data_IF_655278951750
#
_entry.id   IF_655278951750
#
_cell.length_a   1.000
_cell.length_b   1.000
_cell.length_c   1.000
_cell.angle_alpha   90.00
_cell.angle_beta   90.00
_cell.angle_gamma   90.00
#
_symmetry.space_group_name_H-M   'P 1'
#
loop_
_entity.id
_entity.type
_entity.pdbx_description
1 polymer ?
#
# COMPACT_ATOMS: atom_id res chain seq x y z
N UNK A 1 -7.49 -11.80 8.72
CA UNK A 1 -6.69 -11.14 9.92
C UNK A 1 -6.33 -9.30 9.05
N UNK A 2 -7.19 -8.67 9.83
CA UNK A 2 -7.23 -7.37 9.19
C UNK A 2 -5.64 -6.74 9.11
N UNK A 3 -4.69 -6.22 8.29
CA UNK A 3 -3.66 -5.53 8.49
C UNK A 3 -3.66 -4.05 9.08
N UNK A 4 -3.63 -3.72 10.21
CA UNK A 4 -3.01 -2.35 10.85
C UNK A 4 -2.99 -1.32 9.82
N UNK A 5 -3.62 -0.50 9.64
CA UNK A 5 -3.63 0.92 8.81
C UNK A 5 -2.94 1.84 8.84
N UNK A 6 -2.42 2.01 10.33
CA UNK A 6 -1.85 2.69 10.89
C UNK A 6 -1.12 1.91 12.04
N UNK A 7 0.31 2.03 12.10
CA UNK A 7 1.56 1.95 13.30
C UNK A 7 2.05 2.85 13.84
N UNK A 8 1.85 3.39 14.78
CA UNK A 8 2.40 4.96 15.66
C UNK A 8 4.11 3.94 16.34
N UNK A 9 4.94 4.99 16.25
CA UNK A 9 6.07 4.49 16.24
C UNK A 9 6.32 5.41 18.29
N UNK A 10 7.12 4.46 19.36
CA UNK A 10 7.37 5.59 20.46
C UNK A 10 8.17 6.86 20.16
N UNK A 11 8.30 6.89 18.96
CA UNK A 11 9.82 8.47 18.90
C UNK A 11 8.81 9.69 19.02
N UNK A 12 7.60 9.17 17.92
CA UNK A 12 6.56 9.92 17.31
C UNK A 12 5.69 10.37 18.69
N UNK A 13 5.03 9.79 19.45
CA UNK A 13 4.72 10.14 20.42
C UNK A 13 5.31 11.27 21.32
N UNK A 14 6.65 10.53 21.87
CA UNK A 14 7.42 11.23 22.39
C UNK A 14 7.65 12.96 21.76
N UNK A 15 7.78 13.18 20.42
CA UNK A 15 8.15 14.48 19.65
C UNK A 15 6.98 15.52 20.18
N UNK A 16 5.81 14.45 19.83
CA UNK A 16 4.78 15.28 20.30
C UNK A 16 4.11 15.68 21.82
N UNK A 17 5.04 15.55 22.95
CA UNK A 17 4.99 15.65 24.17
C UNK A 17 4.30 14.92 25.00
N UNK A 18 4.01 13.61 24.39
CA UNK A 18 3.28 12.54 24.78
C UNK A 18 4.33 12.18 25.81
N UNK A 19 3.51 11.83 27.27
CA UNK A 19 4.05 11.07 28.37
C UNK A 19 3.79 9.61 28.22
N UNK A 20 4.84 8.71 28.22
CA UNK A 20 5.13 7.11 28.31
C UNK A 20 5.80 7.10 29.59
N UNK A 21 4.92 5.90 29.98
CA UNK A 21 5.34 5.12 31.41
C UNK A 21 5.76 3.75 31.33
N UNK A 22 7.32 3.76 31.38
CA UNK A 22 7.71 2.55 31.75
C UNK A 22 7.34 1.99 32.66
N UNK A 23 7.87 0.51 33.03
CA UNK A 23 7.15 -0.14 33.93
C UNK A 23 9.08 -0.49 34.12
N UNK A 24 9.44 -0.46 35.37
CA UNK A 24 10.75 -0.75 36.06
C UNK A 24 11.36 -2.37 35.45
N UNK A 25 10.30 -3.22 35.60
CA UNK A 25 10.63 -4.52 35.86
C UNK A 25 9.91 -5.30 34.34
N UNK A 26 9.46 -4.27 33.57
CA UNK A 26 8.60 -4.90 32.10
C UNK A 26 9.48 -4.75 31.20
N UNK A 27 9.34 -5.30 30.21
CA UNK A 27 10.50 -5.97 29.10
C UNK A 27 10.85 -4.39 28.54
N UNK A 28 12.28 -4.44 27.70
CA UNK A 28 12.78 -3.21 27.04
C UNK A 28 11.31 -2.39 26.36
N UNK A 29 10.68 -3.36 25.55
CA UNK A 29 9.82 -2.62 24.62
C UNK A 29 8.58 -1.86 25.54
N UNK A 30 7.58 -2.46 26.32
CA UNK A 30 7.02 -2.86 27.34
C UNK A 30 6.90 -1.37 27.54
N UNK A 31 6.03 -0.39 27.11
CA UNK A 31 5.30 1.23 28.02
C UNK A 31 4.20 1.05 27.61
N UNK A 32 3.46 2.28 28.54
CA UNK A 32 2.14 2.85 28.33
C UNK A 32 2.31 3.83 27.78
N UNK A 33 1.61 4.59 26.95
CA UNK A 33 0.89 5.63 26.45
C UNK A 33 0.05 6.40 27.50
N UNK A 34 -0.02 7.47 27.83
CA UNK A 34 -0.98 8.14 28.94
C UNK A 34 -1.76 9.35 28.60
N UNK A 35 -1.36 9.74 27.10
CA UNK A 35 -1.77 10.61 27.05
C UNK A 35 -3.23 10.38 25.65
N UNK A 36 -4.47 9.65 26.11
CA UNK A 36 -5.33 9.23 24.90
C UNK A 36 -5.58 10.25 23.86
N UNK A 37 -5.83 11.05 24.74
CA UNK A 37 -6.42 12.61 23.50
C UNK A 37 -5.58 12.88 22.40
N UNK A 38 -4.09 13.01 23.41
CA UNK A 38 -2.87 12.55 21.74
C UNK A 38 -2.63 11.79 20.77
N UNK A 39 -2.85 10.84 21.14
CA UNK A 39 -2.65 9.40 20.68
C UNK A 39 -3.59 9.55 19.30
N UNK A 40 -4.91 9.46 19.77
CA UNK A 40 -6.36 9.63 18.85
C UNK A 40 -5.83 11.10 17.82
N UNK A 41 -5.26 12.15 18.09
CA UNK A 41 -4.76 13.38 17.14
C UNK A 41 -4.09 13.08 16.15
N UNK A 42 -2.73 12.83 16.93
CA UNK A 42 -2.02 12.21 15.72
C UNK A 42 -2.18 11.14 14.94
N UNK A 43 -3.32 9.84 15.33
CA UNK A 43 -4.20 8.76 14.36
C UNK A 43 -4.57 9.64 13.62
N UNK A 44 -5.50 10.60 14.02
CA UNK A 44 -6.75 11.24 12.60
C UNK A 44 -5.89 12.11 11.81
N UNK A 45 -4.37 13.23 12.33
CA UNK A 45 -3.72 14.16 11.72
C UNK A 45 -3.31 12.77 10.65
N UNK A 46 -2.67 11.93 10.64
CA UNK A 46 -1.84 10.56 10.03
C UNK A 46 -3.34 10.03 8.51
N UNK A 47 -4.38 9.88 9.50
CA UNK A 47 -5.46 9.38 8.09
C UNK A 47 -5.41 10.65 7.47
N UNK A 48 -5.81 11.80 8.01
CA UNK A 48 -5.66 13.15 7.04
C UNK A 48 -4.83 13.22 5.85
N UNK A 49 -3.67 13.19 6.53
CA UNK A 49 -2.01 13.49 5.21
C UNK A 49 -2.58 12.31 4.17
N UNK A 50 -3.23 10.89 4.61
CA UNK A 50 -3.27 9.70 3.58
C UNK A 50 -4.39 10.59 2.75
N UNK A 51 -5.83 10.55 3.42
CA UNK A 51 -7.02 11.08 3.19
C UNK A 51 -6.81 12.39 1.40
N UNK A 52 -5.84 13.44 2.39
CA UNK A 52 -5.63 14.42 1.23
C UNK A 52 -4.45 13.66 -0.10
N UNK A 53 -3.87 12.88 -0.01
CA UNK A 53 -3.86 12.56 -1.13
C UNK A 53 -4.50 11.72 -2.16
N UNK A 54 -5.30 11.05 -1.64
CA UNK A 54 -6.28 10.73 -2.48
C UNK A 54 -7.37 11.70 -3.07
N UNK A 55 -7.72 12.62 -2.27
CA UNK A 55 -8.40 14.13 -2.79
C UNK A 55 -7.34 14.48 -3.99
N UNK A 56 -6.36 14.42 -3.85
CA UNK A 56 -5.62 15.01 -5.04
C UNK A 56 -5.40 13.59 -6.45
N UNK A 57 -6.39 12.48 -6.06
CA UNK A 57 -6.31 11.69 -6.98
C UNK A 57 -7.48 11.75 -7.77
N UNK A 58 -7.97 12.37 -7.31
CA UNK A 58 -9.24 12.94 -8.15
C UNK A 58 -10.47 12.42 -7.21
N UNK A 59 -10.85 11.87 -6.41
CA UNK A 59 -12.16 11.07 -5.49
C UNK A 59 -13.06 12.75 -5.07
N UNK A 60 -13.82 12.76 -5.50
CA UNK A 60 -15.35 13.46 -5.31
C UNK A 60 -14.94 13.47 -3.48
N UNK A 61 -15.33 12.92 -2.52
CA UNK A 61 -14.99 13.28 -1.62
C UNK A 61 -14.47 12.18 -0.68
N UNK A 62 -13.41 12.12 0.52
CA UNK A 62 -12.86 11.26 1.32
C UNK A 62 -12.62 11.83 3.09
N UNK A 63 -13.10 10.67 3.75
CA UNK A 63 -13.58 10.97 4.74
C UNK A 63 -12.95 9.82 5.69
N UNK A 64 -12.20 10.11 7.18
CA UNK A 64 -11.40 9.41 7.68
C UNK A 64 -11.80 9.20 9.22
N UNK A 65 -12.32 8.13 9.83
CA UNK A 65 -12.68 7.73 10.58
C UNK A 65 -11.49 6.83 11.67
N UNK A 66 -11.15 7.13 12.76
CA UNK A 66 -10.45 6.60 13.93
C UNK A 66 -10.90 5.48 14.37
N UNK A 67 -12.13 5.14 14.00
CA UNK A 67 -13.30 3.82 14.39
C UNK A 67 -14.09 3.78 13.64
N UNK A 68 -14.61 2.51 12.73
CA UNK A 68 -15.91 2.97 11.99
C UNK A 68 -16.67 1.29 12.79
N UNK A 69 -18.00 1.51 13.16
CA UNK A 69 -18.29 0.16 13.61
C UNK A 69 -19.20 -0.15 12.75
N UNK A 70 -20.03 -1.53 12.77
CA UNK A 70 -19.88 -2.52 11.92
C UNK A 70 -21.45 -1.87 11.23
N UNK A 71 -22.38 -1.12 11.76
CA UNK A 71 -23.37 -0.44 10.66
C UNK A 71 -23.33 0.81 10.44
N UNK A 72 -22.23 1.65 10.61
CA UNK A 72 -21.43 2.26 9.81
C UNK A 72 -21.39 1.73 8.25
N UNK A 73 -20.11 0.74 8.83
CA UNK A 73 -19.38 -0.02 7.67
C UNK A 73 -20.58 -0.65 6.65
N UNK A 74 -21.41 -0.91 7.26
CA UNK A 74 -22.69 -1.91 6.48
C UNK A 74 -23.51 -1.01 5.59
N UNK A 75 -23.31 0.49 5.58
CA UNK A 75 -23.91 1.18 4.54
C UNK A 75 -23.17 1.38 3.45
N UNK A 76 -22.02 0.74 3.20
CA UNK A 76 -20.77 1.51 2.22
C UNK A 76 -20.51 0.22 1.93
N UNK A 77 -20.50 -0.17 0.33
CA UNK A 77 -20.05 -1.34 -0.66
C UNK A 77 -18.36 -0.51 -1.49
N UNK A 78 -18.01 -2.49 -1.29
CA UNK A 78 -16.44 -1.93 -1.52
C UNK A 78 -16.82 -1.86 -3.14
N UNK A 79 -16.27 -0.84 -3.48
CA UNK A 79 -16.11 -0.32 -5.26
C UNK A 79 -14.39 -0.84 -5.68
N UNK A 80 -14.71 -1.91 -6.42
CA UNK A 80 -13.55 -2.06 -7.56
C UNK A 80 -13.23 -0.76 -8.50
N UNK A 81 -11.84 -1.10 -8.87
CA UNK A 81 -11.23 0.02 -10.02
C UNK A 81 -11.91 -0.76 -11.34
N UNK A 82 -12.82 0.63 -11.68
CA UNK A 82 -13.51 -0.03 -13.28
C UNK A 82 -12.10 0.63 -14.31
N UNK A 83 -11.94 -0.38 -15.45
CA UNK A 83 -10.96 0.12 -16.28
C UNK A 83 -11.56 1.25 -16.88
N UNK A 84 -10.62 2.14 -16.71
CA UNK A 84 -11.08 3.28 -17.55
C UNK A 84 -10.19 3.04 -18.92
N UNK A 85 -10.76 4.42 -20.03
CA UNK A 85 -9.62 4.75 -20.96
C UNK A 85 -8.33 4.95 -20.92
N UNK A 86 -7.43 4.46 -21.38
CA UNK A 86 -5.93 4.88 -21.66
C UNK A 86 -5.69 6.05 -21.89
N UNK A 87 -5.14 7.16 -21.19
CA UNK A 87 -4.59 8.34 -21.86
C UNK A 87 -3.59 7.96 -22.68
N UNK A 88 -2.99 9.19 -23.48
CA UNK A 88 -2.04 8.76 -24.91
C UNK A 88 -0.68 8.33 -23.99
N UNK A 89 -0.28 8.82 -23.21
CA UNK A 89 0.68 8.41 -22.50
C UNK A 89 0.82 7.22 -22.15
N UNK A 90 -0.04 6.87 -21.83
CA UNK A 90 -0.42 4.84 -21.35
C UNK A 90 -0.16 4.07 -22.03
N UNK A 91 -1.05 4.75 -23.49
CA UNK A 91 -0.64 3.85 -24.45
C UNK A 91 0.45 4.11 -25.07
N UNK A 92 1.41 4.72 -25.43
CA UNK A 92 2.46 5.21 -25.53
C UNK A 92 3.69 4.18 -24.89
N UNK A 93 2.97 3.94 -23.56
CA UNK A 93 3.97 2.89 -22.41
C UNK A 93 3.47 1.74 -22.55
N UNK A 94 2.45 1.33 -22.92
CA UNK A 94 1.80 0.10 -23.44
C UNK A 94 2.72 -0.78 -24.87
N UNK A 95 2.11 0.28 -25.82
CA UNK A 95 3.31 -0.08 -27.54
C UNK A 95 4.72 -0.51 -26.77
N UNK A 96 5.37 0.44 -26.22
CA UNK A 96 6.44 -0.16 -25.41
C UNK A 96 6.86 -1.60 -24.97
N UNK A 97 6.19 -1.80 -23.61
CA UNK A 97 6.05 -2.74 -23.14
C UNK A 97 5.61 -3.58 -24.43
N UNK A 98 4.79 -3.84 -24.75
CA UNK A 98 4.44 -4.91 -26.50
C UNK A 98 5.59 -5.45 -26.91
N UNK A 99 6.44 -4.04 -27.60
CA UNK A 99 7.73 -4.48 -28.22
C UNK A 99 8.53 -5.24 -27.29
N UNK A 100 8.97 -4.70 -25.99
CA UNK A 100 9.64 -5.44 -25.61
C UNK A 100 9.42 -7.11 -25.19
N UNK A 101 8.18 -6.93 -24.48
CA UNK A 101 7.41 -8.09 -24.57
C UNK A 101 8.17 -9.25 -25.77
N UNK A 102 7.61 -8.71 -26.55
CA UNK A 102 7.34 -9.28 -28.42
C UNK A 102 9.23 -10.10 -28.18
N UNK A 103 9.97 -9.10 -27.76
CA UNK A 103 11.62 -9.55 -27.64
C UNK A 103 11.95 -10.09 -27.28
N UNK A 104 11.70 -10.11 -25.77
CA UNK A 104 12.12 -10.90 -24.96
C UNK A 104 11.24 -12.56 -25.13
N UNK A 105 10.07 -12.82 -25.67
CA UNK A 105 9.42 -14.35 -26.39
C UNK A 105 10.15 -14.51 -27.23
N UNK A 106 10.88 -13.80 -28.42
CA UNK A 106 11.34 -14.27 -29.83
C UNK A 106 13.23 -14.62 -29.15
N UNK A 107 13.56 -13.94 -27.97
CA UNK A 107 14.77 -14.32 -27.26
C UNK A 107 14.76 -15.61 -26.55
N UNK A 108 13.69 -15.98 -25.76
CA UNK A 108 13.35 -16.96 -24.90
C UNK A 108 13.25 -18.12 -26.11
N UNK A 109 12.48 -17.92 -27.68
CA UNK A 109 11.77 -19.11 -28.44
C UNK A 109 12.93 -19.59 -29.26
N UNK A 110 13.95 -18.66 -29.71
CA UNK A 110 15.09 -19.15 -30.10
C UNK A 110 16.05 -19.69 -29.32
N UNK A 111 16.18 -19.31 -27.68
CA UNK A 111 17.19 -20.50 -27.00
C UNK A 111 16.37 -21.77 -26.60
N UNK A 112 15.24 -21.42 -26.78
CA UNK A 112 14.67 -23.12 -26.76
C UNK A 112 14.88 -23.73 -27.99
N UNK A 113 14.70 -23.12 -29.17
CA UNK A 113 14.98 -23.56 -30.75
C UNK A 113 16.71 -23.91 -30.43
N UNK A 114 17.76 -23.51 -29.52
CA UNK A 114 19.24 -23.76 -29.82
C UNK A 114 19.35 -24.80 -28.94
N UNK A 115 18.49 -24.93 -27.89
CA UNK A 115 18.47 -26.58 -26.85
C UNK A 115 17.90 -27.57 -27.78
N UNK A 116 16.45 -27.72 -28.21
CA UNK A 116 16.49 -28.61 -29.07
C UNK A 116 17.36 -29.33 -30.01
N UNK A 117 17.43 -28.52 -31.24
CA UNK A 117 19.03 -28.80 -31.56
C UNK A 117 19.99 -29.36 -31.40
N UNK A 118 20.52 -29.02 -29.77
CA UNK A 118 21.60 -29.21 -29.09
C UNK A 118 21.65 -30.80 -28.37
N UNK A 119 19.94 -31.30 -28.24
CA UNK A 119 19.56 -32.58 -27.62
C UNK A 119 19.42 -33.44 -29.11
N UNK A 120 19.17 -33.29 -29.96
CA UNK A 120 18.73 -33.89 -31.10
C UNK A 120 19.97 -34.49 -32.26
N UNK A 121 21.29 -33.13 -32.19
CA UNK A 121 22.27 -33.62 -32.00
C UNK A 121 23.36 -34.57 -31.49
N UNK A 122 22.71 -35.36 -30.23
CA UNK A 122 23.56 -36.21 -29.21
C UNK A 122 23.26 -37.68 -29.53
N UNK A 123 22.16 -37.91 -30.63
CA UNK A 123 21.68 -39.18 -31.14
C UNK A 123 22.68 -40.18 -31.95
#
# INVERSE_FOLDING_TARGET
MTRPRAVFSRATYKEAGGAVRRDLFGEPDECWLQDVPLLHRLALDRLEAVASGEREAGWSWVETHGSIDYSAMSKFERQWPTPRAMTTEEADVMTLWEVLVQEAVAARDALSRAYEAADEGSA
#
